data_IF_034752900963
#
_entry.id   IF_034752900963
#
_cell.length_a   1.000
_cell.length_b   1.000
_cell.length_c   1.000
_cell.angle_alpha   90.00
_cell.angle_beta   90.00
_cell.angle_gamma   90.00
#
_symmetry.space_group_name_H-M   'P 1'
#
loop_
_entity.id
_entity.type
_entity.pdbx_description
1 polymer ?
#
# COMPACT_ATOMS: atom_id res chain seq x y z
N UNK A 1 -9.64 -3.10 17.26
CA UNK A 1 -8.81 -3.65 16.23
C UNK A 1 -9.42 -5.16 14.97
N UNK A 2 -9.69 -5.60 15.96
CA UNK A 2 -10.68 -6.53 14.47
C UNK A 2 -11.71 -5.75 13.90
N UNK A 3 -12.39 -5.29 14.17
CA UNK A 3 -13.47 -4.33 13.55
C UNK A 3 -13.01 -3.38 12.29
N UNK A 4 -11.67 -2.88 12.43
CA UNK A 4 -11.20 -1.95 11.65
C UNK A 4 -10.67 -2.77 10.40
N UNK A 5 -9.61 -3.50 10.58
CA UNK A 5 -9.68 -4.86 9.45
C UNK A 5 -10.75 -4.93 9.21
N UNK A 6 -11.97 -6.05 9.22
CA UNK A 6 -12.66 -6.47 8.40
C UNK A 6 -13.20 -5.05 8.16
N UNK A 7 -13.68 -4.03 8.54
CA UNK A 7 -14.21 -3.02 7.53
C UNK A 7 -13.40 -2.56 6.45
N UNK A 8 -12.03 -2.12 6.82
CA UNK A 8 -11.08 -2.22 5.05
C UNK A 8 -11.11 -3.76 4.28
N UNK A 9 -10.81 -4.59 4.82
CA UNK A 9 -11.32 -5.81 4.09
C UNK A 9 -13.23 -5.56 3.18
N UNK A 10 -13.69 -5.20 3.86
CA UNK A 10 -14.87 -4.98 3.25
C UNK A 10 -15.02 -3.80 2.38
N UNK A 11 -14.54 -2.98 2.62
CA UNK A 11 -14.60 -1.96 1.50
C UNK A 11 -13.36 -2.53 -0.07
N UNK A 12 -12.24 -3.35 0.69
CA UNK A 12 -11.40 -3.82 -0.44
C UNK A 12 -12.04 -4.40 -1.12
N UNK A 13 -13.53 -5.30 -0.85
CA UNK A 13 -14.17 -6.64 -1.49
C UNK A 13 -14.69 -5.53 -2.70
N UNK A 14 -15.92 -4.58 -1.95
CA UNK A 14 -16.56 -3.45 -2.86
C UNK A 14 -15.68 -2.66 -3.84
N UNK A 15 -14.48 -2.28 -3.73
CA UNK A 15 -14.11 -1.37 -4.95
C UNK A 15 -13.47 -2.95 -5.74
N UNK A 16 -13.03 -3.77 -5.30
CA UNK A 16 -12.66 -4.98 -6.19
C UNK A 16 -13.76 -5.54 -7.39
N UNK A 17 -15.10 -5.79 -6.14
CA UNK A 17 -16.10 -6.13 -7.01
C UNK A 17 -16.49 -4.80 -8.44
N UNK A 18 -16.35 -3.71 -7.93
CA UNK A 18 -16.77 -2.54 -8.88
C UNK A 18 -15.73 -2.36 -9.92
N UNK A 19 -14.62 -2.53 -10.01
CA UNK A 19 -13.12 -2.17 -10.76
C UNK A 19 -13.41 -3.31 -11.31
N UNK A 20 -13.90 -4.69 -10.99
CA UNK A 20 -14.53 -6.20 -12.03
C UNK A 20 -14.93 -5.77 -13.22
N UNK A 21 -16.43 -5.24 -12.40
CA UNK A 21 -17.65 -5.01 -12.99
C UNK A 21 -17.20 -3.65 -14.57
N UNK A 22 -16.88 -3.26 -13.83
CA UNK A 22 -16.30 -2.30 -14.86
C UNK A 22 -15.00 -2.71 -15.58
N UNK A 23 -14.65 -3.23 -15.17
CA UNK A 23 -13.98 -4.05 -16.71
C UNK A 23 -14.65 -4.98 -17.32
N UNK A 24 -15.05 -5.98 -16.42
CA UNK A 24 -16.19 -6.79 -17.20
C UNK A 24 -17.23 -6.19 -18.38
N UNK A 25 -17.81 -5.18 -18.24
CA UNK A 25 -18.68 -4.55 -19.18
C UNK A 25 -17.26 -3.66 -20.06
N UNK A 26 -16.39 -3.39 -20.08
CA UNK A 26 -15.46 -2.95 -20.58
C UNK A 26 -14.66 -3.93 -22.10
N UNK A 27 -14.93 -5.25 -21.13
CA UNK A 27 -14.28 -5.76 -22.39
C UNK A 27 -15.29 -6.67 -22.89
N UNK A 28 -16.58 -6.32 -22.68
CA UNK A 28 -17.87 -6.66 -24.02
C UNK A 28 -17.74 -5.70 -24.89
N UNK A 29 -17.71 -4.57 -24.53
CA UNK A 29 -17.71 -3.27 -25.34
C UNK A 29 -16.61 -3.65 -26.52
N UNK A 30 -15.46 -4.04 -26.59
CA UNK A 30 -14.56 -4.45 -27.31
C UNK A 30 -13.50 -3.51 -26.92
N UNK A 31 -13.32 -2.24 -25.86
CA UNK A 31 -12.08 -1.84 -25.49
C UNK A 31 -11.48 -2.38 -24.65
N UNK A 32 -10.77 -2.89 -24.84
CA UNK A 32 -9.71 -3.67 -24.26
C UNK A 32 -8.56 -3.33 -23.70
N UNK A 33 -8.00 -2.14 -24.02
CA UNK A 33 -6.82 -1.76 -23.49
C UNK A 33 -7.15 0.04 -22.58
N UNK A 34 -7.59 0.61 -22.83
CA UNK A 34 -8.03 1.83 -21.87
C UNK A 34 -8.86 1.27 -20.54
N UNK A 35 -9.84 -0.17 -20.86
CA UNK A 35 -10.14 -0.50 -19.48
C UNK A 35 -9.29 -1.62 -19.00
N UNK A 36 -8.15 -2.01 -19.32
CA UNK A 36 -7.39 -2.72 -18.43
C UNK A 36 -6.99 -1.41 -17.77
N UNK A 37 -6.05 -0.37 -18.10
CA UNK A 37 -5.56 0.94 -17.40
C UNK A 37 -6.63 1.33 -16.75
N UNK A 38 -7.58 1.52 -16.94
CA UNK A 38 -8.91 1.75 -15.70
C UNK A 38 -8.98 0.69 -14.86
N UNK A 39 -8.81 -0.35 -15.13
CA UNK A 39 -8.79 -1.51 -13.84
C UNK A 39 -7.99 -1.59 -13.11
N UNK A 40 -6.88 -1.22 -13.39
CA UNK A 40 -5.14 -1.45 -12.77
C UNK A 40 -4.79 -0.17 -11.48
N UNK A 41 -5.05 1.31 -12.92
CA UNK A 41 -4.93 2.30 -11.94
C UNK A 41 -5.94 2.43 -11.09
N UNK A 42 -7.50 2.55 -11.14
CA UNK A 42 -8.48 2.58 -10.12
C UNK A 42 -8.51 1.82 -9.12
N UNK A 43 -8.40 0.47 -9.17
CA UNK A 43 -8.23 -0.19 -7.82
C UNK A 43 -7.14 -0.32 -6.93
N UNK A 44 -6.05 0.13 -7.75
CA UNK A 44 -4.74 0.30 -6.88
C UNK A 44 -4.58 1.76 -6.36
N UNK A 45 -5.19 2.34 -6.72
CA UNK A 45 -5.33 3.97 -6.02
C UNK A 45 -5.90 3.60 -4.71
N UNK A 46 -7.28 2.94 -5.19
CA UNK A 46 -7.92 3.15 -3.67
C UNK A 46 -7.50 1.79 -2.43
N UNK A 47 -6.28 0.93 -3.18
CA UNK A 47 -5.06 0.45 -2.65
C UNK A 47 -4.44 1.64 -1.79
N UNK A 48 -4.55 2.70 -2.40
CA UNK A 48 -3.04 3.45 -2.11
C UNK A 48 -3.82 4.50 -0.74
N UNK A 49 -5.12 4.85 -1.34
CA UNK A 49 -5.76 5.79 -0.20
C UNK A 49 -6.02 4.70 0.67
N UNK A 50 -6.67 3.34 0.70
CA UNK A 50 -6.65 2.86 2.23
C UNK A 50 -5.51 2.36 3.20
N UNK A 51 -4.46 2.75 2.11
CA UNK A 51 -3.02 2.23 3.61
C UNK A 51 -2.96 3.74 3.84
N UNK A 52 -3.45 4.92 2.87
CA UNK A 52 -3.38 5.77 3.86
C UNK A 52 -4.11 5.81 4.91
N UNK A 53 -5.53 5.89 5.09
CA UNK A 53 -5.95 5.71 6.25
C UNK A 53 -5.92 4.91 7.18
N UNK A 54 -4.96 3.81 6.81
CA UNK A 54 -4.62 2.67 7.70
C UNK A 54 -3.20 4.08 8.69
N UNK A 55 -2.46 4.96 7.81
CA UNK A 55 -1.56 5.62 8.47
C UNK A 55 -1.94 6.46 9.33
N UNK A 56 -3.07 7.03 8.70
CA UNK A 56 -4.16 7.96 9.55
C UNK A 56 -4.75 8.20 10.87
N UNK A 57 -5.39 6.33 10.70
CA UNK A 57 -5.89 6.04 11.76
C UNK A 57 -4.90 5.21 12.84
N UNK A 58 -3.70 4.74 12.66
CA UNK A 58 -2.77 4.16 13.22
C UNK A 58 -2.06 5.82 14.00
N UNK A 59 -1.87 7.11 13.07
CA UNK A 59 -1.25 8.17 13.70
C UNK A 59 -2.22 8.68 15.03
N UNK A 60 -3.68 8.55 14.75
CA UNK A 60 -4.67 8.73 16.03
C UNK A 60 -4.70 7.88 17.15
N UNK A 61 -3.77 6.82 16.51
CA UNK A 61 -3.94 5.49 17.99
C UNK A 61 -2.68 4.97 18.96
N UNK A 62 -1.38 5.36 18.21
CA UNK A 62 -0.64 5.19 18.53
C UNK A 62 0.66 6.71 18.78
N UNK A 63 0.31 6.70 20.37
CA UNK A 63 1.29 8.19 20.92
C UNK A 63 2.64 7.26 21.06
N UNK A 64 2.99 6.25 20.45
CA UNK A 64 4.81 5.55 20.77
C UNK A 64 5.08 5.66 19.24
N UNK A 65 6.45 6.61 18.69
CA UNK A 65 6.69 6.88 17.98
C UNK A 65 7.41 5.84 16.98
N UNK A 66 8.53 5.16 17.82
CA UNK A 66 9.26 4.43 16.76
C UNK A 66 8.51 2.59 16.14
N UNK A 67 7.30 2.29 17.21
CA UNK A 67 6.78 1.19 16.62
C UNK A 67 5.89 1.32 15.52
N UNK A 68 5.37 2.73 15.49
CA UNK A 68 4.59 3.29 14.53
C UNK A 68 5.61 3.45 13.31
N UNK A 69 5.85 4.22 13.36
CA UNK A 69 7.11 4.69 12.18
C UNK A 69 7.98 2.95 10.96
N UNK A 70 7.47 2.20 12.12
CA UNK A 70 7.97 0.77 11.19
C UNK A 70 6.59 0.40 10.43
N UNK A 71 5.61 0.29 11.25
CA UNK A 71 3.86 -0.32 10.35
C UNK A 71 4.18 0.72 9.27
N UNK A 72 3.85 2.05 9.06
CA UNK A 72 3.91 2.90 8.10
C UNK A 72 4.83 3.38 7.56
N UNK A 73 6.18 2.97 7.27
CA UNK A 73 6.96 2.70 6.45
C UNK A 73 6.79 1.48 5.54
N UNK A 74 6.47 0.32 6.27
CA UNK A 74 6.29 -0.78 5.51
C UNK A 74 4.76 -0.03 4.30
N UNK A 75 4.36 0.11 5.20
CA UNK A 75 2.57 0.56 4.23
C UNK A 75 3.35 1.43 3.34
N UNK A 76 4.09 2.18 3.46
CA UNK A 76 4.52 3.52 2.13
C UNK A 76 5.33 2.98 1.23
N UNK A 77 6.10 1.77 1.60
CA UNK A 77 7.31 0.64 0.69
C UNK A 77 6.28 0.57 -0.80
N UNK A 78 5.03 -0.05 -0.44
CA UNK A 78 4.19 -0.92 -0.79
C UNK A 78 3.56 0.06 -1.62
N UNK A 79 2.76 1.41 -1.34
CA UNK A 79 2.78 2.21 -2.23
C UNK A 79 3.09 3.12 -3.43
N UNK A 80 4.52 3.14 -3.10
CA UNK A 80 5.79 3.77 -3.86
C UNK A 80 6.09 2.46 -4.67
N UNK A 81 6.37 1.39 -4.70
CA UNK A 81 5.88 0.43 -5.56
C UNK A 81 5.07 0.32 -6.83
N UNK A 82 3.95 0.84 -6.16
CA UNK A 82 2.64 0.51 -7.29
C UNK A 82 2.87 1.96 -7.71
N UNK A 83 2.88 3.15 -7.37
CA UNK A 83 3.29 4.01 -8.21
C UNK A 83 4.40 4.10 -8.93
N UNK A 84 5.70 3.54 -8.77
CA UNK A 84 6.52 2.83 -9.81
C UNK A 84 6.23 2.18 -10.76
N UNK A 85 5.23 1.04 -10.29
CA UNK A 85 4.40 0.38 -12.08
C UNK A 85 3.65 1.03 -12.68
N UNK A 86 3.19 2.32 -11.92
CA UNK A 86 2.17 3.00 -12.63
C UNK A 86 2.53 4.05 -13.87
N UNK A 87 4.26 4.59 -13.43
CA UNK A 87 4.95 5.33 -14.06
C UNK A 87 5.96 4.74 -14.93
N UNK A 88 5.74 5.15 -16.13
CA UNK A 88 6.52 4.63 -17.48
C UNK A 88 7.86 5.47 -16.91
N UNK A 89 8.77 4.58 -17.70
CA UNK A 89 10.48 5.23 -17.88
C UNK A 89 11.14 5.26 -16.74
N UNK A 90 12.00 6.13 -16.67
CA UNK A 90 13.38 5.97 -15.84
C UNK A 90 12.79 6.49 -14.25
N UNK A 91 11.51 6.86 -14.07
CA UNK A 91 10.99 7.70 -12.97
C UNK A 91 10.54 6.14 -12.07
N UNK A 92 10.24 5.48 -12.70
CA UNK A 92 9.18 4.22 -12.42
C UNK A 92 10.47 3.21 -11.63
N UNK A 93 11.57 3.14 -12.39
CA UNK A 93 12.62 2.18 -11.96
C UNK A 93 13.64 3.22 -10.67
N UNK A 94 13.35 4.48 -10.30
CA UNK A 94 13.60 5.36 -9.26
C UNK A 94 12.51 5.03 -8.39
N UNK A 95 11.46 5.09 -8.37
CA UNK A 95 10.39 4.62 -7.01
C UNK A 95 10.52 3.47 -7.02
N UNK A 96 10.71 2.34 -7.41
CA UNK A 96 11.68 0.77 -6.86
C UNK A 96 12.45 0.89 -6.27
N UNK A 97 13.54 2.01 -6.57
CA UNK A 97 14.59 1.23 -5.88
C UNK A 97 14.38 2.71 -4.30
N UNK A 98 13.71 3.35 -4.37
CA UNK A 98 13.46 4.78 -3.38
C UNK A 98 12.79 3.35 -2.41
N UNK A 99 11.07 2.35 -2.90
CA UNK A 99 11.01 1.85 -2.28
C UNK A 99 11.29 0.53 -1.47
N UNK A 100 12.16 0.16 -1.92
CA UNK A 100 13.55 -1.02 -1.53
C UNK A 100 14.21 -0.18 -0.24
N UNK A 101 14.85 0.94 -0.78
CA UNK A 101 15.65 1.55 0.24
C UNK A 101 14.94 2.10 1.48
N UNK A 102 13.59 2.23 1.43
CA UNK A 102 12.69 2.97 2.91
C UNK A 102 12.29 1.09 3.48
N UNK A 103 11.81 0.21 2.41
CA UNK A 103 11.61 -0.68 3.07
C UNK A 103 12.61 -1.46 4.03
N UNK A 104 14.39 -1.57 3.71
CA UNK A 104 15.34 -2.16 3.89
C UNK A 104 15.36 -1.25 5.55
N UNK A 105 15.16 0.10 5.60
CA UNK A 105 15.56 1.11 6.55
C UNK A 105 15.04 1.02 7.62
N UNK A 106 13.71 0.63 7.47
CA UNK A 106 12.44 0.22 8.17
C UNK A 106 12.76 -1.33 8.89
N UNK A 107 13.04 -1.85 8.23
CA UNK A 107 13.30 -3.42 8.56
C UNK A 107 14.51 -3.02 9.60
N UNK A 108 15.14 -2.40 9.18
CA UNK A 108 16.77 -1.99 9.95
C UNK A 108 15.99 -1.84 11.38
N UNK A 109 15.67 -0.65 11.37
CA UNK A 109 15.32 0.01 12.79
C UNK A 109 14.58 -0.89 13.63
N UNK A 110 13.86 -2.19 13.15
CA UNK A 110 12.89 -2.84 13.21
C UNK A 110 13.41 -4.08 14.04
N UNK A 111 14.62 -4.31 13.74
CA UNK A 111 16.13 -5.40 14.60
C UNK A 111 16.64 -4.22 15.65
N UNK A 112 16.72 -3.07 15.10
CA UNK A 112 17.58 -2.35 16.36
C UNK A 112 16.77 -2.44 17.55
N UNK A 113 15.73 -1.97 17.32
CA UNK A 113 15.06 -1.36 18.82
C UNK A 113 14.43 -2.95 20.00
N UNK A 114 15.36 -3.96 19.48
CA UNK A 114 15.29 -5.08 20.11
C UNK A 114 16.69 -4.82 20.99
N UNK A 115 16.73 -4.37 22.14
CA UNK A 115 17.92 -4.27 23.16
C UNK A 115 18.02 -5.60 23.28
N UNK A 116 19.26 -6.46 22.88
CA UNK A 116 19.98 -7.28 24.01
C UNK A 116 20.47 -6.39 25.04
N UNK A 117 19.22 -6.80 26.31
CA UNK A 117 19.00 -6.93 27.64
C UNK A 117 19.35 -8.74 28.08
N UNK A 118 20.90 -9.33 27.67
CA UNK A 118 21.30 -10.18 27.99
C UNK A 118 22.66 -9.73 28.40
N UNK A 119 22.41 -8.93 29.61
CA UNK A 119 23.59 -8.71 30.51
C UNK A 119 23.03 -8.95 32.30
N UNK A 120 23.08 -10.21 32.11
CA UNK A 120 23.67 -11.26 33.41
C UNK A 120 22.99 -12.21 33.23
#
# INVERSE_FOLDING_TARGET
KKHLACALAAVYILVACYSFSSWSLGVLDGETSLTRTVFFLDFFTWLIVSDIIILLVSYKHITDFPPLARNTGFILSTVIIRVGIGTPGYTGAVLFMLSAALAACVLRLSLHDNPTDESE
#
